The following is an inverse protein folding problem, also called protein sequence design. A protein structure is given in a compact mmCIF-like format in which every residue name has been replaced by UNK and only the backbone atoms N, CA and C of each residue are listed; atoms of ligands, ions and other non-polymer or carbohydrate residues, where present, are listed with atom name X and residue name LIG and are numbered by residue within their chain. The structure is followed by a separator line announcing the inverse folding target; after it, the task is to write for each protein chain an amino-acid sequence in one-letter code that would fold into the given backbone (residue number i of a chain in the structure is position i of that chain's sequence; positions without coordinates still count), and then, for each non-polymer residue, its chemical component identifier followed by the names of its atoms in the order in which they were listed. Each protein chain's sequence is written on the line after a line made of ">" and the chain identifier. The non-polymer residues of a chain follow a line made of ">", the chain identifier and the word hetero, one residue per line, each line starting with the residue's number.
data_IF_309175153165
#
_entry.id   IF_309175153165
#
_cell.length_a   1.000
_cell.length_b   1.000
_cell.length_c   1.000
_cell.angle_alpha   90.00
_cell.angle_beta   90.00
_cell.angle_gamma   90.00
#
_symmetry.space_group_name_H-M   'P 1'
#
loop_
_entity.id
_entity.type
_entity.pdbx_description
1 polymer ?
#
# COMPACT_ATOMS: atom_id res chain seq x y z
N UNK A 1 6.29 -21.96 1.73
CA UNK A 1 5.34 -21.92 2.98
C UNK A 1 6.70 -22.23 4.40
N UNK A 2 6.90 -21.02 5.05
CA UNK A 2 7.65 -20.31 6.29
C UNK A 2 7.46 -19.41 6.90
N UNK A 3 6.23 -18.53 6.19
CA UNK A 3 5.76 -17.22 6.73
C UNK A 3 4.73 -17.88 8.20
N UNK A 4 4.37 -19.04 8.61
CA UNK A 4 3.38 -19.12 9.33
C UNK A 4 3.69 -20.18 10.45
N UNK A 5 5.66 -20.58 10.25
CA UNK A 5 6.40 -21.39 11.13
C UNK A 5 7.25 -20.83 12.15
N UNK A 6 7.75 -19.52 11.16
CA UNK A 6 8.52 -18.61 12.22
C UNK A 6 7.92 -17.21 13.05
N UNK A 7 7.69 -17.61 14.01
CA UNK A 7 7.27 -15.76 14.85
C UNK A 7 7.86 -14.93 14.43
N UNK A 8 9.48 -14.92 14.23
CA UNK A 8 10.19 -13.73 13.58
C UNK A 8 9.67 -12.90 11.72
N UNK A 9 9.50 -13.98 11.20
CA UNK A 9 8.25 -13.27 10.06
C UNK A 9 7.64 -12.92 10.32
N UNK A 10 6.71 -13.27 11.44
CA UNK A 10 4.95 -12.66 11.38
C UNK A 10 5.03 -11.28 11.71
N UNK A 11 5.82 -11.41 12.99
CA UNK A 11 5.93 -10.19 13.57
C UNK A 11 6.52 -8.94 12.35
N UNK A 12 7.55 -9.38 11.65
CA UNK A 12 8.31 -8.56 10.64
C UNK A 12 6.86 -8.17 9.36
N UNK A 13 6.01 -9.35 8.78
CA UNK A 13 4.54 -9.11 8.44
C UNK A 13 3.52 -7.78 9.37
N UNK A 14 3.37 -8.39 10.32
CA UNK A 14 2.69 -7.44 10.96
C UNK A 14 2.95 -6.17 11.47
N UNK A 15 4.23 -5.86 11.67
CA UNK A 15 4.83 -4.67 11.38
C UNK A 15 4.69 -3.64 10.44
N UNK A 16 4.79 -4.66 9.50
CA UNK A 16 4.95 -4.15 7.86
C UNK A 16 3.42 -3.43 7.12
N UNK A 17 2.76 -4.61 8.05
CA UNK A 17 1.17 -3.30 7.51
C UNK A 17 0.77 -2.62 8.55
N UNK A 18 1.28 -2.57 9.59
CA UNK A 18 1.43 -1.08 10.63
C UNK A 18 1.95 -0.26 10.14
N UNK A 19 3.10 0.21 9.41
CA UNK A 19 3.85 0.78 8.53
C UNK A 19 3.10 0.78 7.39
N UNK A 20 2.79 0.20 6.54
CA UNK A 20 1.62 0.42 5.30
C UNK A 20 0.66 1.02 5.72
N UNK A 21 0.14 0.90 7.05
CA UNK A 21 -1.24 1.76 7.62
C UNK A 21 -0.89 3.28 7.87
N UNK A 22 0.32 3.56 8.38
CA UNK A 22 0.95 5.29 8.91
C UNK A 22 1.05 5.55 7.68
N UNK A 23 1.68 4.75 6.64
CA UNK A 23 1.85 5.95 5.25
C UNK A 23 0.29 5.82 4.62
N UNK A 24 -0.79 4.86 4.39
CA UNK A 24 -1.93 5.11 3.94
C UNK A 24 -2.53 6.71 4.88
N UNK A 25 -2.41 6.85 6.12
CA UNK A 25 -2.61 8.03 6.92
C UNK A 25 -2.06 9.33 6.41
N UNK A 26 -0.66 9.49 6.00
CA UNK A 26 0.02 10.03 5.82
C UNK A 26 -0.12 10.83 4.49
N UNK A 27 -0.55 9.71 3.99
CA UNK A 27 -0.72 10.03 2.29
C UNK A 27 -2.35 10.93 1.90
N UNK A 28 -3.21 10.03 3.03
CA UNK A 28 -4.83 10.37 2.74
C UNK A 28 -4.41 12.05 3.47
N UNK A 29 -3.91 12.04 4.84
CA UNK A 29 -3.99 13.36 5.40
C UNK A 29 -3.35 14.24 4.80
N UNK A 30 -1.87 14.15 3.85
CA UNK A 30 -1.35 15.10 3.40
C UNK A 30 -1.92 15.41 2.04
N UNK A 31 -2.58 14.64 1.33
CA UNK A 31 -3.59 15.37 0.15
C UNK A 31 -4.66 15.77 0.17
N UNK A 32 -5.55 15.82 1.13
CA UNK A 32 -6.60 16.23 1.42
C UNK A 32 -6.04 17.75 2.45
N UNK A 33 -4.79 18.20 3.24
CA UNK A 33 -4.25 19.22 3.31
C UNK A 33 -3.91 19.88 2.53
N UNK A 34 -3.11 19.60 1.63
CA UNK A 34 -2.70 20.02 0.23
C UNK A 34 -4.02 21.22 -0.83
N UNK A 35 -5.06 19.95 -1.21
CA UNK A 35 -6.25 20.13 -1.39
C UNK A 35 -7.27 21.21 -0.79
N UNK A 36 -7.32 21.21 0.27
CA UNK A 36 -8.25 21.73 1.00
C UNK A 36 -8.14 23.28 1.81
N UNK A 37 -6.76 23.14 2.44
CA UNK A 37 -6.09 23.98 2.51
C UNK A 37 -5.72 24.93 2.03
N UNK A 38 -4.37 24.59 0.94
CA UNK A 38 -3.61 25.30 0.04
C UNK A 38 -4.14 25.36 -1.73
N UNK A 39 -5.31 24.88 -1.61
CA UNK A 39 -6.04 24.91 -3.37
C UNK A 39 -5.25 24.29 -4.01
N UNK A 40 -4.01 23.43 -4.03
CA UNK A 40 -2.96 22.81 -5.03
C UNK A 40 -4.10 21.92 -5.80
N UNK A 41 -3.53 22.17 -6.67
CA UNK A 41 -4.16 21.41 -7.89
C UNK A 41 -4.23 19.67 -7.73
N UNK A 42 -4.97 19.08 -7.91
CA UNK A 42 -4.92 17.57 -7.40
C UNK A 42 -4.29 16.84 -8.16
N UNK A 43 -3.47 16.71 -9.30
CA UNK A 43 -2.49 15.94 -9.83
C UNK A 43 -0.61 16.46 -8.59
N UNK A 44 -0.62 17.33 -8.55
CA UNK A 44 0.55 17.67 -7.71
C UNK A 44 0.53 17.28 -6.24
N UNK A 45 -0.99 17.44 -5.81
CA UNK A 45 -1.11 16.99 -4.30
C UNK A 45 -1.02 15.85 -4.05
N UNK A 46 -1.14 14.61 -5.46
CA UNK A 46 -1.24 13.37 -5.36
C UNK A 46 0.34 13.11 -5.55
N UNK A 47 1.20 13.28 -5.93
CA UNK A 47 2.64 13.14 -6.31
C UNK A 47 3.21 13.47 -5.04
N UNK A 48 3.01 14.86 -4.61
CA UNK A 48 3.68 15.38 -3.16
C UNK A 48 2.94 14.46 -2.18
N UNK A 49 2.14 13.98 -1.64
CA UNK A 49 1.10 12.96 -1.37
C UNK A 49 1.91 11.71 -1.07
N UNK A 50 1.80 11.20 -1.95
CA UNK A 50 2.20 9.52 -2.58
C UNK A 50 3.81 9.40 -2.02
N UNK A 51 4.66 10.81 -2.65
CA UNK A 51 6.19 11.00 -2.29
C UNK A 51 6.38 10.99 -0.83
N UNK A 52 5.67 11.98 0.16
CA UNK A 52 5.59 11.83 1.89
C UNK A 52 5.05 10.50 2.20
N UNK A 53 4.15 9.39 1.43
CA UNK A 53 4.04 8.15 2.28
C UNK A 53 4.99 7.21 1.66
N UNK A 54 5.49 7.64 0.72
CA UNK A 54 6.67 6.75 0.44
C UNK A 54 7.98 6.78 1.20
N UNK A 55 8.41 8.75 1.77
CA UNK A 55 9.47 8.23 2.37
C UNK A 55 8.83 8.04 3.90
N UNK A 56 7.50 8.58 4.88
CA UNK A 56 7.24 7.68 6.17
C UNK A 56 7.35 6.30 5.92
N UNK A 57 6.83 5.24 4.81
CA UNK A 57 6.62 3.84 5.04
C UNK A 57 8.26 3.70 5.19
N UNK A 58 9.32 4.37 4.43
CA UNK A 58 10.70 3.86 4.19
C UNK A 58 11.22 3.67 5.59
N UNK A 59 10.76 5.10 5.84
CA UNK A 59 11.71 5.66 7.18
C UNK A 59 11.28 4.54 8.40
N UNK A 60 9.69 4.32 8.52
CA UNK A 60 9.35 3.30 9.66
C UNK A 60 9.51 1.62 9.30
N UNK A 61 9.75 1.49 8.13
CA UNK A 61 10.35 0.38 7.77
C UNK A 61 11.97 0.20 7.94
N UNK A 62 12.90 1.20 7.70
CA UNK A 62 13.73 0.92 7.95
C UNK A 62 14.29 1.22 9.37
N UNK A 63 13.48 1.70 10.44
CA UNK A 63 13.94 2.26 11.71
C UNK A 63 13.31 0.86 13.10
N UNK A 64 12.04 0.27 12.53
CA UNK A 64 11.28 -0.19 13.20
C UNK A 64 11.02 -2.00 12.89
N UNK A 65 10.89 -2.15 11.50
CA UNK A 65 10.68 -3.38 10.74
C UNK A 65 12.13 -3.86 10.62
N UNK A 66 13.24 -3.37 10.21
CA UNK A 66 14.24 -4.17 9.41
C UNK A 66 15.42 -3.01 10.56
N UNK A 67 15.58 -2.88 11.32
CA UNK A 67 16.73 -1.82 12.03
C UNK A 67 17.77 -2.50 11.44
N UNK A 68 18.00 -3.92 11.30
CA UNK A 68 19.12 -4.98 10.92
C UNK A 68 19.77 -4.76 9.38
N UNK A 69 18.80 -3.54 8.66
CA UNK A 69 18.95 -3.88 7.08
C UNK A 69 20.13 -2.31 6.98
N UNK A 70 20.82 -1.68 8.12
CA UNK A 70 21.87 -0.52 8.40
C UNK A 70 23.19 -0.54 6.96
N UNK A 71 23.47 -2.28 7.06
CA UNK A 71 24.28 -2.05 6.11
C UNK A 71 24.91 -1.64 4.78
N UNK A 72 23.03 -1.38 4.39
CA UNK A 72 23.15 -0.85 2.71
C UNK A 72 23.31 0.85 2.96
N UNK A 73 23.24 1.34 2.32
CA UNK A 73 23.45 2.87 2.00
C UNK A 73 22.21 3.86 1.47
N UNK A 74 21.71 4.40 2.03
CA UNK A 74 20.08 5.00 2.46
C UNK A 74 19.70 5.27 0.90
N UNK A 75 20.09 5.62 -0.02
CA UNK A 75 20.18 5.91 -0.96
C UNK A 75 19.31 5.12 -2.01
N UNK A 76 20.10 4.13 -1.67
CA UNK A 76 19.93 2.71 -2.80
C UNK A 76 18.71 2.25 -1.96
N UNK A 77 18.31 1.79 -1.01
CA UNK A 77 17.15 1.05 -0.02
C UNK A 77 16.22 2.13 -0.58
N UNK A 78 16.33 3.22 -0.56
CA UNK A 78 14.64 4.06 -0.84
C UNK A 78 14.45 3.91 -2.48
N UNK A 79 15.41 4.04 -3.32
CA UNK A 79 15.19 3.73 -4.68
C UNK A 79 14.54 2.52 -4.99
N UNK A 80 15.44 1.36 -4.04
CA UNK A 80 14.70 0.02 -4.36
C UNK A 80 12.93 0.01 -3.57
N UNK A 81 12.98 0.69 -2.76
CA UNK A 81 11.60 0.89 -2.18
C UNK A 81 10.51 1.41 -3.21
N UNK A 82 11.11 2.23 -3.43
CA UNK A 82 9.86 3.74 -4.13
C UNK A 82 9.85 3.14 -5.30
N UNK A 83 10.95 2.40 -6.31
CA UNK A 83 10.82 1.12 -7.36
C UNK A 83 9.95 0.00 -7.16
N UNK A 84 9.59 -0.62 -6.41
CA UNK A 84 8.81 -1.84 -5.53
C UNK A 84 7.36 -1.05 -5.20
N UNK A 85 7.50 0.10 -4.45
CA UNK A 85 5.77 0.86 -4.63
C UNK A 85 5.32 1.60 -5.41
N UNK A 86 5.86 1.86 -6.97
CA UNK A 86 5.63 2.39 -8.34
C UNK A 86 4.93 1.52 -8.99
N UNK A 87 5.84 0.17 -8.76
CA UNK A 87 5.28 -1.51 -9.92
C UNK A 87 3.99 -1.77 -8.69
N UNK A 88 3.98 -1.70 -7.33
CA UNK A 88 2.79 -1.71 -6.69
C UNK A 88 1.33 -1.36 -7.14
N UNK A 89 1.78 0.66 -7.87
CA UNK A 89 0.47 1.49 -8.34
C UNK A 89 -0.05 0.41 -9.59
N UNK A 90 1.23 0.19 -10.34
CA UNK A 90 0.88 -0.22 -11.78
C UNK A 90 0.40 -1.79 -11.59
N UNK A 91 0.06 -2.34 -10.77
CA UNK A 91 -0.32 -3.41 -10.59
C UNK A 91 -1.36 -3.55 -9.62
N UNK A 92 -1.71 -2.39 -9.05
CA UNK A 92 -3.44 -1.98 -8.27
C UNK A 92 -4.21 -1.92 -9.30
N UNK A 93 -3.94 -0.87 -10.52
CA UNK A 93 -5.05 -0.09 -11.16
C UNK A 93 -5.39 -0.91 -12.34
N UNK A 94 -5.15 -1.80 -12.86
CA UNK A 94 -5.86 -2.84 -13.80
C UNK A 94 -6.34 -3.82 -12.87
N UNK A 95 -5.54 -4.88 -11.22
CA UNK A 95 -6.92 -5.37 -10.52
C UNK A 95 -7.98 -4.69 -10.36
N UNK A 96 -7.87 -3.83 -10.11
CA UNK A 96 -9.13 -2.97 -9.75
C UNK A 96 -9.77 -2.66 -10.85
N UNK A 97 -9.49 -2.31 -12.01
CA UNK A 97 -10.62 -2.08 -13.45
C UNK A 97 -10.85 -3.70 -13.90
N UNK A 98 -10.53 -4.45 -13.57
CA UNK A 98 -10.87 -5.54 -14.03
C UNK A 98 -11.97 -6.13 -13.02
N UNK A 99 -11.70 -5.58 -11.48
CA UNK A 99 -12.98 -6.29 -10.85
C UNK A 99 -13.98 -5.27 -10.50
N UNK A 100 -13.90 -4.04 -10.91
CA UNK A 100 -14.74 -3.27 -10.66
C UNK A 100 -16.39 -3.34 -11.19
N UNK A 101 -16.12 -3.63 -12.53
CA UNK A 101 -17.40 -3.83 -13.26
C UNK A 101 -17.80 -5.44 -12.98
N UNK A 102 -17.55 -6.92 -12.91
CA UNK A 102 -17.99 -8.01 -12.21
C UNK A 102 -18.31 -8.03 -10.86
N UNK A 103 -17.98 -7.01 -10.00
CA UNK A 103 -18.46 -6.66 -8.91
C UNK A 103 -19.34 -6.55 -8.67
N UNK A 104 -19.62 -4.49 -9.49
CA UNK A 104 -21.12 -3.96 -9.54
C UNK A 104 -22.02 -4.71 -10.09
N UNK A 105 -21.62 -5.94 -11.45
CA UNK A 105 -22.79 -7.05 -12.24
C UNK A 105 -23.33 -7.98 -10.91
N UNK A 106 -22.10 -8.13 -9.52
CA UNK A 106 -22.85 -9.19 -9.24
C UNK A 106 -23.48 -8.42 -8.08
N UNK A 107 -23.40 -7.24 -7.43
CA UNK A 107 -23.86 -6.53 -5.97
C UNK A 107 -25.33 -5.86 -6.74
N UNK A 108 -25.71 -5.70 -7.82
CA UNK A 108 -26.58 -5.37 -8.87
C UNK A 108 -27.55 -6.45 -8.76
N UNK A 109 -27.18 -7.68 -8.80
CA UNK A 109 -28.43 -8.42 -8.82
C UNK A 109 -28.22 -9.41 -7.37
N UNK A 110 -28.22 -8.59 -6.10
CA UNK A 110 -28.04 -9.30 -4.81
C UNK A 110 -29.41 -9.42 -4.68
N UNK A 111 -30.17 -10.00 -3.99
CA UNK A 111 -31.78 -9.89 -3.81
C UNK A 111 -32.02 -9.37 -2.15
N UNK A 112 -30.88 -8.93 -1.40
CA UNK A 112 -31.13 -8.41 -0.10
C UNK A 112 -30.64 -7.12 -0.40
N UNK A 113 -31.48 -5.80 -0.04
CA UNK A 113 -31.70 -4.66 0.10
C UNK A 113 -30.50 -4.07 1.46
N UNK A 114 -29.23 -3.90 0.85
CA UNK A 114 -28.00 -3.86 1.57
C UNK A 114 -28.01 -2.15 1.62
N UNK A 115 -27.61 -2.00 3.34
CA UNK A 115 -27.83 -0.51 3.46
C UNK A 115 -27.16 0.39 2.77
N UNK A 116 -25.94 0.15 1.86
CA UNK A 116 -25.25 0.50 0.75
C UNK A 116 -25.76 0.49 -0.28
N UNK A 117 -25.09 1.38 -1.38
CA UNK A 117 -25.57 1.59 -2.78
C UNK A 117 -24.57 0.55 -3.40
N UNK A 118 -24.94 -0.44 -4.18
CA UNK A 118 -24.48 -1.31 -5.37
C UNK A 118 -22.71 -0.77 -5.64
N UNK A 119 -22.83 0.28 -6.44
CA UNK A 119 -21.82 0.62 -6.95
C UNK A 119 -20.79 0.84 -5.93
N UNK A 120 -21.21 1.98 -4.88
CA UNK A 120 -20.38 1.59 -3.81
C UNK A 120 -19.80 0.42 -2.86
N UNK A 121 -20.33 -0.30 -2.91
CA UNK A 121 -19.72 -1.61 -2.58
C UNK A 121 -18.87 -2.35 -3.29
N UNK A 122 -19.24 -2.12 -5.11
CA UNK A 122 -18.28 -2.74 -5.95
C UNK A 122 -16.69 -2.16 -5.66
N UNK A 123 -17.05 -0.76 -5.95
CA UNK A 123 -15.94 0.20 -5.98
C UNK A 123 -14.70 -0.26 -5.01
N UNK A 124 -15.66 -0.25 -3.87
CA UNK A 124 -14.70 -0.42 -2.25
C UNK A 124 -14.20 -1.68 -2.04
N UNK A 125 -15.06 -2.83 -2.73
CA UNK A 125 -14.77 -4.53 -2.59
C UNK A 125 -13.03 -4.67 -3.83
N UNK A 126 -13.22 -4.25 -4.88
CA UNK A 126 -12.12 -3.90 -5.79
C UNK A 126 -10.82 -2.84 -5.17
N UNK A 127 -11.15 -1.97 -4.84
CA UNK A 127 -10.17 -1.46 -4.23
C UNK A 127 -9.52 -1.98 -3.16
N UNK A 128 -9.86 -2.96 -2.32
CA UNK A 128 -9.52 -3.54 -1.07
C UNK A 128 -8.72 -5.03 -1.55
N UNK A 129 -9.38 -5.41 -2.58
CA UNK A 129 -8.83 -6.87 -3.21
C UNK A 129 -7.32 -6.11 -3.77
N UNK A 130 -7.43 -5.33 -4.51
CA UNK A 130 -6.39 -4.51 -5.43
C UNK A 130 -5.19 -4.36 -4.63
N UNK A 131 -5.49 -3.63 -3.26
CA UNK A 131 -4.07 -2.91 -1.91
C UNK A 131 -4.12 -3.92 -1.29
N UNK A 132 -4.79 -5.47 -0.97
CA UNK A 132 -4.04 -6.35 -0.58
C UNK A 132 -3.32 -7.08 -1.41
N UNK A 133 -3.52 -7.17 -2.79
CA UNK A 133 -2.27 -7.77 -3.44
C UNK A 133 -0.87 -6.77 -3.69
N UNK A 134 -1.32 -5.70 -3.70
CA UNK A 134 -0.18 -4.79 -3.06
C UNK A 134 0.74 -5.01 -2.48
N UNK A 135 -0.52 -4.64 -1.28
CA UNK A 135 0.13 -4.78 0.25
C UNK A 135 1.59 -6.61 -0.04
N UNK A 136 0.60 -7.55 -0.23
CA UNK A 136 1.69 -8.61 -0.44
C UNK A 136 2.90 -8.29 -1.41
N UNK A 137 2.59 -7.61 -2.59
CA UNK A 137 3.30 -7.46 -3.78
C UNK A 137 4.80 -6.95 -3.30
N UNK A 138 4.58 -5.54 -2.14
CA UNK A 138 5.46 -4.72 -1.59
C UNK A 138 6.10 -5.32 -0.38
N UNK A 139 5.51 -6.16 0.26
CA UNK A 139 6.41 -6.95 1.38
C UNK A 139 7.13 -8.29 0.55
N UNK A 140 6.62 -9.09 0.27
CA UNK A 140 7.81 -9.88 -0.27
C UNK A 140 8.65 -9.35 -1.53
N UNK A 141 8.75 -8.31 -2.07
CA UNK A 141 9.52 -8.02 -2.89
C UNK A 141 10.74 -7.29 -2.23
N UNK A 142 10.06 -6.52 -1.48
CA UNK A 142 10.72 -5.50 -0.19
C UNK A 142 11.63 -6.57 0.41
N UNK A 143 11.25 -7.69 1.26
CA UNK A 143 11.67 -8.63 1.84
C UNK A 143 13.18 -9.16 1.48
N UNK A 144 12.33 -9.68 -0.05
CA UNK A 144 13.60 -10.16 -0.44
C UNK A 144 14.69 -9.70 -1.82
N UNK A 145 14.47 -8.25 -2.14
CA UNK A 145 15.00 -7.36 -2.63
C UNK A 145 15.66 -5.95 -1.87
N UNK A 146 14.64 -5.49 -0.79
CA UNK A 146 15.00 -4.38 -0.23
C UNK A 146 15.76 -4.60 1.11
N UNK A 147 15.54 -5.62 1.59
CA UNK A 147 15.92 -6.01 2.98
C UNK A 147 16.81 -7.47 2.55
N UNK A 148 17.22 -8.22 1.44
CA UNK A 148 17.64 -8.97 1.64
C UNK A 148 18.64 -9.79 2.12
N UNK A 149 19.50 -8.37 2.74
CA UNK A 149 20.93 -8.59 3.86
C UNK A 149 20.75 -8.69 4.79
N UNK A 150 18.89 -8.81 5.49
CA UNK A 150 18.65 -9.14 7.00
C UNK A 150 18.32 -10.55 7.57
N UNK A 151 18.72 -11.22 8.05
CA UNK A 151 18.97 -12.60 8.54
C UNK A 151 17.42 -12.84 9.48
#
# INVERSE_FOLDING_TARGET
>A
MKLLTNSKERTRFLRFLAVGGIGFVVDFGVFNLLISVFGVEPIIANVVSFSAAIVSNFTWNRLWTYPDSRSKTLQRQLAEFTIVSVIGILIRTPIFALLENPLEGIFAHFPIALPFQPDFLAHNGALAVAVLVVMFWNFFVNRYWTYADVK
#
